data_IF_691254832556
#
_entry.id   IF_691254832556
#
_cell.length_a   1.000
_cell.length_b   1.000
_cell.length_c   1.000
_cell.angle_alpha   90.00
_cell.angle_beta   90.00
_cell.angle_gamma   90.00
#
_symmetry.space_group_name_H-M   'P 1'
#
loop_
_entity.id
_entity.type
_entity.pdbx_description
1 polymer ?
#
# COMPACT_ATOMS: atom_id res chain seq x y z
N UNK A 1 66.16 51.28 -2.52
CA UNK A 1 65.80 49.73 -2.64
C UNK A 1 64.81 49.28 -2.08
N UNK A 2 63.32 49.79 -2.33
CA UNK A 2 62.73 49.00 -1.54
C UNK A 2 62.17 47.68 -2.05
N UNK A 3 61.52 46.81 -1.13
CA UNK A 3 60.92 45.49 -0.82
C UNK A 3 60.07 45.26 -1.48
N UNK A 4 59.28 45.20 -2.10
CA UNK A 4 57.81 44.80 -2.38
C UNK A 4 57.66 43.67 -1.87
N UNK A 5 56.93 43.37 -1.07
CA UNK A 5 56.50 41.92 -0.54
C UNK A 5 54.93 41.42 -1.06
N UNK A 6 55.06 40.96 -2.61
CA UNK A 6 53.81 39.75 -2.53
C UNK A 6 53.17 39.40 -1.56
N UNK A 7 51.66 39.43 -1.41
CA UNK A 7 50.77 38.81 -0.08
C UNK A 7 50.00 38.04 -1.38
N UNK A 8 50.29 36.24 -1.36
CA UNK A 8 49.53 35.33 -2.22
C UNK A 8 47.90 35.39 -1.32
N UNK A 9 47.05 35.79 -1.70
CA UNK A 9 45.88 35.48 -1.06
C UNK A 9 45.38 33.56 -1.96
N UNK A 10 45.12 33.25 -1.02
CA UNK A 10 44.67 31.88 -1.30
C UNK A 10 43.43 31.62 -1.17
N UNK A 11 42.92 31.49 -1.88
CA UNK A 11 41.08 31.90 -2.18
C UNK A 11 40.36 30.40 -2.06
N UNK A 12 40.42 30.03 -1.14
CA UNK A 12 39.90 28.39 -1.07
C UNK A 12 38.36 29.09 -1.38
N UNK A 13 37.91 28.32 -2.42
CA UNK A 13 36.85 28.23 -2.95
C UNK A 13 36.09 26.73 -2.24
N UNK A 14 35.27 26.84 -0.83
CA UNK A 14 34.48 25.66 -0.50
C UNK A 14 33.62 26.22 -1.66
N UNK A 15 33.43 24.49 -2.22
CA UNK A 15 32.41 23.31 -3.11
C UNK A 15 31.41 23.36 -2.37
N UNK A 16 30.46 23.42 -2.38
CA UNK A 16 29.13 23.36 -1.56
C UNK A 16 28.89 22.28 -2.26
N UNK A 17 29.29 21.22 -2.32
CA UNK A 17 28.30 19.76 -2.56
C UNK A 17 26.61 20.04 -2.19
N UNK A 18 26.06 20.86 -2.78
CA UNK A 18 24.40 20.75 -2.58
C UNK A 18 24.01 19.20 -3.01
N UNK A 19 23.94 18.22 -1.75
CA UNK A 19 23.52 17.12 -2.43
C UNK A 19 22.19 17.86 -2.94
N UNK A 20 21.83 17.25 -4.04
CA UNK A 20 20.46 17.03 -4.29
C UNK A 20 19.57 16.10 -3.97
N UNK A 21 18.90 16.12 -3.22
CA UNK A 21 17.96 15.02 -2.67
C UNK A 21 17.19 14.77 -3.79
N UNK A 22 17.70 13.74 -4.19
CA UNK A 22 16.50 12.96 -5.04
C UNK A 22 15.29 12.72 -4.57
N UNK A 23 14.28 13.49 -5.03
CA UNK A 23 13.15 13.55 -4.38
C UNK A 23 12.33 12.31 -5.14
N UNK A 24 12.39 11.51 -4.48
CA UNK A 24 11.46 9.63 -5.09
C UNK A 24 10.15 10.20 -5.04
N UNK A 25 9.28 10.05 -6.36
CA UNK A 25 8.02 10.71 -6.08
C UNK A 25 7.30 9.11 -5.45
N UNK A 26 6.37 9.41 -4.53
CA UNK A 26 5.50 8.48 -3.89
C UNK A 26 5.11 7.45 -4.71
N UNK A 27 4.91 7.85 -6.20
CA UNK A 27 3.36 6.89 -7.46
C UNK A 27 4.83 5.78 -7.87
N UNK A 28 6.22 6.26 -7.70
CA UNK A 28 6.94 5.09 -8.17
C UNK A 28 7.50 4.40 -7.50
N UNK A 29 7.72 4.49 -5.83
CA UNK A 29 8.08 3.60 -5.28
C UNK A 29 8.09 2.65 -4.65
N UNK A 30 8.51 1.71 -4.94
CA UNK A 30 8.68 0.32 -4.44
C UNK A 30 9.24 -0.30 -2.73
N UNK A 31 8.80 -1.16 -2.18
CA UNK A 31 9.68 -1.39 -1.02
C UNK A 31 11.44 -1.51 -1.06
N UNK A 32 11.58 -2.38 -2.38
CA UNK A 32 13.48 -2.35 -2.25
C UNK A 32 13.94 -0.99 -2.79
N UNK A 33 13.22 -0.27 -3.37
CA UNK A 33 13.87 1.02 -3.49
C UNK A 33 14.13 1.83 -2.69
N UNK A 34 12.93 2.25 -1.35
CA UNK A 34 12.46 2.75 -0.11
C UNK A 34 13.69 2.64 0.92
N UNK A 35 13.78 0.59 0.74
CA UNK A 35 15.01 0.53 1.49
C UNK A 35 16.56 0.60 1.32
N UNK A 36 16.64 0.44 0.04
CA UNK A 36 17.98 0.67 -0.89
C UNK A 36 18.25 2.54 -0.67
N UNK A 37 17.51 2.94 -0.85
CA UNK A 37 17.14 4.74 -1.03
C UNK A 37 17.84 5.07 0.65
N UNK A 38 17.17 4.61 1.36
CA UNK A 38 17.50 5.00 3.41
C UNK A 38 19.27 4.26 3.16
N UNK A 39 19.29 3.40 3.23
CA UNK A 39 20.76 2.76 3.38
C UNK A 39 21.52 3.46 2.66
N UNK A 40 21.38 4.23 2.04
CA UNK A 40 22.42 5.27 1.07
C UNK A 40 22.12 6.39 1.01
N UNK A 41 21.32 6.96 2.32
CA UNK A 41 21.19 8.05 3.03
C UNK A 41 20.67 9.06 1.48
N UNK A 42 19.87 8.67 0.80
CA UNK A 42 19.62 9.41 -0.25
C UNK A 42 18.25 10.07 0.10
N UNK A 43 17.59 9.06 1.20
CA UNK A 43 16.53 9.59 2.15
C UNK A 43 16.01 9.16 3.40
N UNK A 44 15.07 9.70 4.18
CA UNK A 44 14.99 8.98 5.68
C UNK A 44 13.59 8.33 5.73
N UNK A 45 13.46 7.83 6.51
CA UNK A 45 11.54 7.29 6.52
C UNK A 45 10.69 8.99 7.21
N UNK A 46 11.45 9.27 7.69
CA UNK A 46 10.87 10.67 8.29
C UNK A 46 10.56 11.28 6.76
N UNK A 47 11.39 11.56 5.92
CA UNK A 47 11.37 11.94 4.46
C UNK A 47 10.02 11.89 4.00
N UNK A 48 10.04 10.45 3.68
CA UNK A 48 9.66 9.36 2.74
C UNK A 48 8.07 9.56 3.54
N UNK A 49 7.85 9.17 4.62
CA UNK A 49 6.54 9.29 5.67
C UNK A 49 5.91 11.27 4.75
N UNK A 50 6.86 11.95 4.95
CA UNK A 50 6.15 13.40 5.06
C UNK A 50 5.55 13.53 3.26
N UNK A 51 6.47 13.06 2.64
CA UNK A 51 6.39 13.11 1.33
C UNK A 51 4.60 12.32 0.56
N UNK A 52 4.82 10.81 1.60
CA UNK A 52 3.27 10.99 1.30
C UNK A 52 1.98 11.41 1.82
N UNK A 53 2.00 12.10 3.12
CA UNK A 53 1.50 12.66 3.57
C UNK A 53 1.01 14.20 3.11
N UNK A 54 1.85 14.84 2.14
CA UNK A 54 2.04 15.87 1.34
C UNK A 54 0.95 15.47 0.58
N UNK A 55 1.34 14.66 -0.17
CA UNK A 55 0.17 13.95 -1.65
C UNK A 55 -1.12 13.53 -1.10
N UNK A 56 -1.74 13.21 -0.16
CA UNK A 56 -2.97 12.96 0.60
C UNK A 56 -3.52 14.40 0.74
N UNK A 57 -2.79 15.60 1.49
CA UNK A 57 -2.73 16.99 1.59
C UNK A 57 -3.46 17.24 0.54
N UNK A 58 -2.80 17.41 -0.50
CA UNK A 58 -3.18 18.37 -1.97
C UNK A 58 -3.97 17.44 -3.16
N UNK A 59 -4.50 15.98 -2.48
CA UNK A 59 -5.16 15.74 -3.72
C UNK A 59 -6.08 14.66 -3.35
N UNK A 60 -6.01 14.59 -2.23
CA UNK A 60 -7.48 13.65 -0.91
C UNK A 60 -8.39 14.78 -1.25
N UNK A 61 -8.74 15.54 -0.64
CA UNK A 61 -9.38 16.02 -0.17
C UNK A 61 -9.58 17.84 -1.16
N UNK A 62 -8.29 18.11 -1.80
CA UNK A 62 -8.31 18.97 -2.35
C UNK A 62 -7.46 18.96 -3.77
N UNK A 63 -7.36 19.68 -4.82
CA UNK A 63 -7.03 19.19 -6.12
C UNK A 63 -7.77 18.34 -6.59
N UNK A 64 -7.66 16.79 -7.12
CA UNK A 64 -7.94 15.98 -7.56
C UNK A 64 -9.64 15.72 -6.96
N UNK A 65 -9.67 15.70 -5.41
CA UNK A 65 -10.53 15.28 -4.51
C UNK A 65 -10.87 14.09 -4.70
N UNK A 66 -10.32 12.51 -4.63
CA UNK A 66 -10.46 11.41 -4.86
C UNK A 66 -11.34 11.13 -3.67
N UNK A 67 -11.33 11.70 -2.55
CA UNK A 67 -12.25 11.39 -1.47
C UNK A 67 -12.01 10.31 -1.02
N UNK A 68 -10.74 9.32 -0.78
CA UNK A 68 -10.56 7.93 -0.97
C UNK A 68 -10.53 7.82 0.62
N UNK A 69 -9.76 8.34 1.06
CA UNK A 69 -9.43 8.31 2.64
C UNK A 69 -10.37 8.85 3.58
N UNK A 70 -11.20 7.97 4.54
CA UNK A 70 -11.71 8.33 5.59
C UNK A 70 -11.17 8.86 7.18
N UNK A 71 -10.01 8.18 7.24
CA UNK A 71 -9.20 8.73 8.64
C UNK A 71 -7.61 8.24 8.34
N UNK A 72 -6.92 9.35 8.82
CA UNK A 72 -5.71 9.38 8.75
C UNK A 72 -4.53 8.80 10.57
N UNK A 73 -3.42 7.92 10.38
CA UNK A 73 -2.91 7.88 11.43
C UNK A 73 -2.30 9.43 11.86
N UNK A 74 -2.91 9.82 12.56
CA UNK A 74 -2.01 11.22 13.40
C UNK A 74 -0.75 11.09 13.72
N UNK A 75 -0.11 9.72 14.14
CA UNK A 75 1.21 9.51 14.63
C UNK A 75 2.27 9.10 14.07
N UNK A 76 1.97 8.89 12.59
CA UNK A 76 2.61 8.29 10.83
C UNK A 76 4.27 8.70 11.16
N UNK A 77 3.91 10.26 10.90
CA UNK A 77 5.24 10.85 11.11
C UNK A 77 6.48 10.63 12.46
N UNK A 78 6.01 10.64 13.28
CA UNK A 78 6.52 10.08 14.79
C UNK A 78 6.83 9.11 14.71
N UNK A 79 6.48 8.36 14.07
CA UNK A 79 6.34 6.31 14.11
C UNK A 79 7.67 6.80 13.18
N UNK A 80 7.73 7.27 11.88
CA UNK A 80 8.72 7.00 10.62
C UNK A 80 10.41 7.84 11.26
N UNK A 81 9.89 8.78 12.02
CA UNK A 81 10.85 9.21 13.02
C UNK A 81 12.38 8.69 14.04
N UNK A 82 10.90 7.65 14.62
CA UNK A 82 11.19 6.66 15.53
C UNK A 82 12.16 5.27 14.97
N UNK A 83 11.37 5.49 13.57
CA UNK A 83 12.32 4.22 12.83
C UNK A 83 13.26 4.53 12.23
N UNK A 84 13.91 5.90 12.01
CA UNK A 84 14.94 6.35 11.46
C UNK A 84 16.01 6.06 12.63
N UNK A 85 15.83 6.65 14.24
CA UNK A 85 16.94 6.50 15.20
C UNK A 85 16.93 5.40 15.33
N UNK A 86 16.14 4.12 15.31
CA UNK A 86 16.26 2.85 15.58
C UNK A 86 17.59 2.26 14.48
N UNK A 87 16.99 2.21 12.98
CA UNK A 87 17.98 2.09 11.99
C UNK A 87 19.10 2.97 11.88
N UNK A 88 19.82 4.33 12.60
CA UNK A 88 20.39 4.43 13.05
C UNK A 88 22.04 3.90 13.74
N UNK A 89 21.09 3.38 14.92
CA UNK A 89 21.68 2.82 15.74
C UNK A 89 21.99 1.25 15.48
N UNK A 90 21.39 0.61 14.91
CA UNK A 90 21.39 -0.89 14.60
C UNK A 90 21.78 -1.40 13.20
N UNK A 91 21.57 -0.40 12.15
CA UNK A 91 21.78 -0.67 10.65
C UNK A 91 20.54 -1.68 10.39
N UNK A 92 19.37 -2.09 11.42
CA UNK A 92 18.72 -3.80 10.71
C UNK A 92 17.57 -2.62 10.19
N UNK A 93 17.04 -3.38 8.81
CA UNK A 93 16.03 -3.25 8.60
C UNK A 93 14.94 -4.56 9.16
N UNK A 94 13.91 -4.12 9.03
CA UNK A 94 12.73 -5.03 9.14
C UNK A 94 11.98 -5.23 7.45
N UNK A 95 10.99 -6.63 7.32
CA UNK A 95 10.83 -6.88 5.87
C UNK A 95 10.13 -5.37 5.22
N UNK A 96 9.03 -4.75 6.59
CA UNK A 96 8.35 -4.05 5.51
C UNK A 96 8.92 -2.73 6.54
N UNK A 97 9.58 -2.50 6.87
CA UNK A 97 10.22 -1.33 7.92
C UNK A 97 9.72 -0.25 6.73
N UNK A 98 9.25 0.61 7.72
CA UNK A 98 8.26 1.80 7.46
C UNK A 98 7.74 2.31 6.25
N UNK A 99 7.32 0.82 5.76
CA UNK A 99 6.76 0.99 4.42
C UNK A 99 4.89 1.58 4.88
N UNK A 100 4.51 2.64 4.02
CA UNK A 100 3.37 3.78 4.57
C UNK A 100 2.30 2.39 3.62
N UNK A 101 1.25 1.74 4.92
CA UNK A 101 0.46 0.73 4.38
C UNK A 101 -1.03 2.19 4.61
N UNK A 102 -1.48 1.47 3.21
CA UNK A 102 -2.99 1.86 3.21
C UNK A 102 -3.94 0.34 3.97
N UNK A 103 -4.27 0.57 4.88
CA UNK A 103 -5.98 -0.18 4.96
C UNK A 103 -6.82 -0.16 4.82
N UNK A 104 -7.81 -0.67 3.78
CA UNK A 104 -9.30 -0.74 3.53
C UNK A 104 -10.06 -0.68 4.84
N UNK A 105 -11.08 0.40 5.35
CA UNK A 105 -11.68 0.37 6.53
C UNK A 105 -12.56 -0.43 7.26
N UNK A 106 -12.50 -1.35 6.63
CA UNK A 106 -13.34 -2.80 7.30
C UNK A 106 -11.96 -3.81 7.88
N UNK A 107 -11.24 -3.05 7.76
CA UNK A 107 -9.54 -3.40 8.64
C UNK A 107 -9.72 -3.47 10.21
N UNK A 108 -10.19 -3.72 11.13
CA UNK A 108 -9.24 -3.55 12.47
C UNK A 108 -8.05 -3.27 12.72
N UNK A 109 -7.94 -1.59 13.57
CA UNK A 109 -6.83 -1.11 13.56
C UNK A 109 -6.58 -0.12 15.03
N UNK A 110 -5.90 -0.95 15.72
CA UNK A 110 -6.11 0.03 17.03
C UNK A 110 -5.29 1.43 16.70
N UNK A 111 -6.42 2.45 17.52
CA UNK A 111 -5.99 4.01 17.79
C UNK A 111 -6.30 4.25 15.96
N UNK A 112 -7.05 3.73 15.42
CA UNK A 112 -7.87 4.35 13.91
C UNK A 112 -9.16 3.78 14.46
N UNK A 113 -10.01 4.80 13.36
CA UNK A 113 -11.55 4.42 12.98
C UNK A 113 -11.23 3.05 12.36
N UNK A 114 -12.53 2.48 12.49
CA UNK A 114 -12.61 0.92 11.56
C UNK A 114 -14.27 1.04 11.14
N UNK A 115 -14.85 1.70 10.25
CA UNK A 115 -16.04 2.03 10.12
C UNK A 115 -16.76 1.30 9.31
N UNK A 116 -16.30 0.54 8.39
CA UNK A 116 -16.77 -0.51 6.99
C UNK A 116 -17.53 0.71 6.03
N UNK A 117 -17.24 2.13 6.35
CA UNK A 117 -17.25 2.87 5.59
C UNK A 117 -19.06 3.70 5.92
N UNK A 118 -19.27 3.62 7.04
CA UNK A 118 -20.58 3.78 7.75
C UNK A 118 -20.89 4.52 8.82
N UNK A 119 -21.74 5.46 8.54
CA UNK A 119 -21.69 6.63 9.45
C UNK A 119 -22.20 5.80 11.20
N UNK A 120 -23.03 4.82 10.67
CA UNK A 120 -23.02 3.80 12.04
C UNK A 120 -22.19 3.63 13.34
N UNK A 121 -20.87 3.78 12.69
CA UNK A 121 -19.77 2.89 13.40
C UNK A 121 -18.57 4.42 13.00
N UNK A 122 -19.31 5.58 13.04
CA UNK A 122 -18.38 6.85 12.41
C UNK A 122 -17.44 6.65 14.13
N UNK A 123 -17.50 6.58 15.13
CA UNK A 123 -16.78 6.86 16.20
C UNK A 123 -16.26 5.38 16.77
N UNK A 124 -16.16 4.09 15.91
CA UNK A 124 -15.73 2.83 16.46
C UNK A 124 -13.78 2.41 16.28
N UNK A 125 -14.02 2.52 17.47
CA UNK A 125 -12.28 2.99 17.17
C UNK A 125 -11.38 1.32 18.06
N UNK A 126 -11.30 0.48 17.40
CA UNK A 126 -11.01 -0.98 17.87
C UNK A 126 -10.15 -0.71 19.03
N UNK A 127 -10.57 -2.03 19.91
CA UNK A 127 -9.11 -2.30 21.01
C UNK A 127 -8.30 -2.48 20.71
N UNK A 128 -7.87 -3.39 19.74
CA UNK A 128 -6.70 -4.10 18.94
C UNK A 128 -6.68 -3.97 17.62
N UNK A 129 -5.69 -4.42 16.96
CA UNK A 129 -5.60 -4.76 15.82
C UNK A 129 -6.21 -5.93 14.89
N UNK A 130 -6.84 -6.02 13.65
CA UNK A 130 -6.97 -7.47 12.76
C UNK A 130 -5.54 -8.03 12.67
N UNK A 131 -5.66 -9.72 12.82
CA UNK A 131 -4.42 -10.35 13.05
C UNK A 131 -3.48 -9.83 11.61
N UNK A 132 -3.77 -9.12 10.43
CA UNK A 132 -3.12 -9.18 9.37
C UNK A 132 -2.30 -7.66 10.08
N UNK A 133 -3.38 -7.01 10.43
CA UNK A 133 -2.93 -5.41 10.42
C UNK A 133 -1.36 -5.35 11.66
N UNK A 134 -1.63 -6.51 12.64
CA UNK A 134 -0.75 -6.73 13.44
C UNK A 134 0.42 -7.34 12.60
N UNK A 135 0.69 -8.69 12.20
CA UNK A 135 1.42 -8.90 11.20
C UNK A 135 1.98 -8.03 10.25
N UNK A 136 1.26 -6.88 9.89
CA UNK A 136 1.71 -5.86 8.87
C UNK A 136 2.69 -4.71 9.54
N UNK A 137 2.41 -4.39 10.76
CA UNK A 137 3.15 -3.38 12.15
C UNK A 137 4.05 -4.30 12.59
N UNK A 138 4.33 -5.74 12.63
CA UNK A 138 5.30 -6.41 13.57
C UNK A 138 6.68 -6.57 12.22
N UNK A 139 6.22 -6.49 11.24
CA UNK A 139 7.21 -6.80 9.78
C UNK A 139 7.76 -5.34 9.72
N UNK A 140 7.57 -4.02 10.74
CA UNK A 140 7.62 -2.73 10.37
C UNK A 140 7.19 -1.38 9.84
N UNK A 141 5.89 -1.94 9.18
CA UNK A 141 5.39 -0.95 7.81
C UNK A 141 4.29 0.04 9.16
N UNK A 142 4.02 1.15 8.85
CA UNK A 142 3.54 2.25 9.32
C UNK A 142 2.20 2.26 8.52
N UNK A 143 1.11 1.94 9.28
CA UNK A 143 -0.82 2.53 8.89
C UNK A 143 -0.66 3.71 8.50
N UNK A 144 -0.48 4.38 7.53
CA UNK A 144 -0.54 5.67 7.24
C UNK A 144 -1.84 6.44 7.34
N UNK A 145 -3.01 5.51 6.85
CA UNK A 145 -4.95 6.24 6.60
C UNK A 145 -5.49 4.78 6.39
N UNK A 146 -6.58 5.06 6.75
CA UNK A 146 -7.84 4.03 6.41
C UNK A 146 -8.40 4.24 5.50
N UNK A 147 -8.64 3.43 4.50
CA UNK A 147 -9.02 3.80 3.23
C UNK A 147 -10.85 3.36 2.52
N UNK A 148 -11.72 4.58 1.96
CA UNK A 148 -13.06 4.26 1.74
C UNK A 148 -12.83 3.06 1.01
N UNK A 149 -14.66 2.52 1.01
CA UNK A 149 -15.34 1.14 0.97
C UNK A 149 -16.36 1.17 0.15
N UNK A 150 -16.85 0.75 -0.77
CA UNK A 150 -18.59 0.72 -0.48
C UNK A 150 -19.25 0.10 1.22
N UNK A 151 -19.84 0.81 1.39
CA UNK A 151 -20.48 0.97 3.03
C UNK A 151 -20.57 -0.55 2.88
N UNK A 152 -20.04 -1.09 4.15
CA UNK A 152 -20.05 -2.72 4.60
C UNK A 152 -19.51 -3.40 3.03
N UNK A 153 -18.38 -3.14 2.19
CA UNK A 153 -18.15 -3.86 1.26
C UNK A 153 -19.27 -4.75 0.33
N UNK A 154 -20.70 -4.30 0.67
CA UNK A 154 -21.86 -5.27 -0.33
C UNK A 154 -21.99 -4.79 -1.72
N UNK A 155 -20.97 -3.99 -2.57
CA UNK A 155 -20.60 -3.67 -3.65
C UNK A 155 -19.83 -2.93 -4.05
N UNK A 156 -19.46 -2.86 -5.70
CA UNK A 156 -18.16 -2.39 -6.53
C UNK A 156 -17.97 -0.37 -6.43
N UNK A 157 -19.15 0.32 -6.14
CA UNK A 157 -19.30 1.44 -6.54
C UNK A 157 -18.39 2.46 -5.61
N UNK A 158 -17.79 1.98 -4.42
CA UNK A 158 -17.00 2.77 -3.61
C UNK A 158 -17.55 4.22 -3.21
N UNK A 159 -18.85 4.06 -2.83
CA UNK A 159 -19.94 4.77 -1.75
C UNK A 159 -19.95 4.22 -0.56
N UNK A 160 -19.79 5.44 0.43
CA UNK A 160 -20.12 5.33 2.01
C UNK A 160 -20.80 6.40 2.82
N UNK A 161 -21.45 6.35 3.44
CA UNK A 161 -22.51 7.23 4.26
C UNK A 161 -20.97 8.26 5.01
N UNK A 162 -20.13 7.09 5.53
CA UNK A 162 -19.18 8.22 5.77
C UNK A 162 -18.08 9.33 5.02
N UNK A 163 -17.97 9.09 3.98
CA UNK A 163 -17.02 9.76 3.21
C UNK A 163 -17.55 9.76 1.43
N UNK A 164 -18.96 9.65 1.22
CA UNK A 164 -19.73 9.53 -0.07
C UNK A 164 -18.56 8.59 -1.33
N UNK A 165 -18.49 9.31 -2.51
CA UNK A 165 -17.71 8.80 -3.82
C UNK A 165 -16.35 9.06 -3.40
N UNK A 166 -15.50 7.50 -3.74
CA UNK A 166 -14.16 7.67 -4.22
C UNK A 166 -14.33 8.20 -5.62
N UNK A 167 -13.27 8.58 -6.03
CA UNK A 167 -13.02 9.02 -7.79
C UNK A 167 -11.90 7.97 -7.62
N UNK A 168 -11.75 7.86 -9.35
CA UNK A 168 -10.75 6.91 -9.99
C UNK A 168 -9.46 8.59 -10.45
N UNK A 169 -8.13 8.03 -9.96
CA UNK A 169 -7.12 8.90 -10.42
C UNK A 169 -6.96 9.75 -11.93
N UNK A 170 -7.36 8.10 -12.96
CA UNK A 170 -6.62 8.48 -14.30
C UNK A 170 -8.01 9.06 -14.72
N UNK A 171 -9.49 8.98 -13.97
CA UNK A 171 -10.46 9.43 -14.66
C UNK A 171 -11.55 9.49 -13.46
N UNK A 172 -11.83 10.57 -13.32
CA UNK A 172 -12.78 11.18 -12.24
C UNK A 172 -14.57 10.88 -12.56
N UNK A 173 -14.65 10.15 -13.17
CA UNK A 173 -15.85 9.99 -14.01
C UNK A 173 -15.82 8.59 -13.32
N UNK A 174 -15.60 7.87 -13.04
CA UNK A 174 -15.35 6.07 -12.89
C UNK A 174 -15.13 6.01 -11.77
N UNK A 175 -15.66 5.02 -10.92
CA UNK A 175 -15.41 4.22 -9.58
C UNK A 175 -15.08 3.72 -9.61
N UNK A 176 -13.41 3.35 -8.36
CA UNK A 176 -12.41 2.87 -8.47
C UNK A 176 -12.45 2.04 -7.58
N UNK A 177 -12.61 1.65 -6.60
CA UNK A 177 -12.18 0.82 -5.53
C UNK A 177 -11.20 1.93 -4.30
N UNK A 178 -11.47 2.29 -3.14
CA UNK A 178 -11.14 3.31 -2.50
C UNK A 178 -9.49 2.72 -2.60
N UNK A 179 -8.97 1.69 -1.84
CA UNK A 179 -7.85 1.20 -1.65
C UNK A 179 -6.97 1.21 -2.72
N UNK A 180 -7.56 0.94 -3.84
CA UNK A 180 -6.89 1.36 -5.10
C UNK A 180 -6.67 2.41 -5.47
N UNK A 181 -7.70 3.33 -5.68
CA UNK A 181 -7.10 4.82 -6.08
C UNK A 181 -6.36 5.53 -4.78
N UNK A 182 -6.48 5.21 -3.81
CA UNK A 182 -5.44 5.64 -2.86
C UNK A 182 -4.10 5.53 -3.13
N UNK A 183 -3.60 4.36 -3.41
CA UNK A 183 -2.46 3.72 -3.84
C UNK A 183 -1.96 4.22 -5.75
N UNK A 184 -2.76 3.98 -6.14
CA UNK A 184 -2.80 4.49 -8.09
C UNK A 184 -2.05 5.90 -7.76
N UNK A 185 -2.72 6.91 -6.74
CA UNK A 185 -2.55 8.22 -6.64
C UNK A 185 -1.42 8.62 -5.89
N UNK A 186 -0.86 7.13 -5.06
CA UNK A 186 0.62 7.97 -4.37
C UNK A 186 0.67 8.04 -2.81
N UNK A 187 -0.96 8.17 -2.60
CA UNK A 187 -1.06 7.59 -0.96
C UNK A 187 -0.42 6.74 0.06
N UNK A 188 0.14 5.99 -0.37
CA UNK A 188 0.53 4.77 -0.07
C UNK A 188 1.49 3.87 -0.78
N UNK A 189 2.76 3.54 0.19
CA UNK A 189 3.31 2.57 -0.95
C UNK A 189 2.23 0.87 -1.20
N UNK A 190 2.22 0.39 -0.38
CA UNK A 190 1.08 -0.77 -0.59
C UNK A 190 -0.44 -0.56 0.13
N UNK A 191 -1.08 -1.37 -0.50
CA UNK A 191 -2.57 -1.27 -0.05
C UNK A 191 -2.93 -2.70 0.57
N UNK A 192 -3.73 -2.94 1.44
CA UNK A 192 -4.07 -3.81 1.79
C UNK A 192 -5.92 -3.98 1.83
N UNK A 193 -6.83 -4.57 0.89
CA UNK A 193 -7.79 -4.56 0.61
C UNK A 193 -8.40 -6.04 0.78
N UNK A 194 -9.96 -6.13 0.62
CA UNK A 194 -10.86 -7.45 0.96
C UNK A 194 -11.47 -7.66 -0.28
N UNK A 195 -11.53 -9.03 -0.58
CA UNK A 195 -12.28 -9.55 -1.73
C UNK A 195 -13.12 -10.23 -1.57
N UNK A 196 -14.54 -10.80 -1.66
CA UNK A 196 -15.21 -11.26 -1.69
C UNK A 196 -15.67 -11.66 -2.96
N UNK A 197 -16.21 -11.22 -3.83
CA UNK A 197 -16.76 -11.27 -5.35
C UNK A 197 -15.28 -11.11 -6.05
N UNK A 198 -15.18 -9.27 -6.01
CA UNK A 198 -14.37 -9.51 -7.17
C UNK A 198 -13.04 -7.73 -6.54
N UNK A 199 -13.12 -7.35 -5.01
CA UNK A 199 -12.98 -6.20 -4.75
C UNK A 199 -11.37 -5.89 -4.26
N UNK A 200 -10.68 -6.82 -4.79
CA UNK A 200 -9.26 -6.60 -4.95
C UNK A 200 -9.01 -6.45 -5.99
N UNK A 201 -9.58 -7.68 -6.73
CA UNK A 201 -8.89 -7.99 -8.43
C UNK A 201 -9.78 -6.55 -9.18
N UNK A 202 -10.88 -5.94 -8.97
CA UNK A 202 -11.48 -5.02 -10.05
C UNK A 202 -11.10 -3.68 -9.32
N UNK A 203 -10.44 -2.95 -8.33
CA UNK A 203 -10.07 -2.18 -7.85
C UNK A 203 -8.76 -1.94 -8.79
N UNK A 204 -7.93 -3.09 -8.52
CA UNK A 204 -6.17 -3.33 -8.99
C UNK A 204 -6.58 -2.98 -10.33
N UNK A 205 -7.25 -3.44 -11.13
CA UNK A 205 -7.63 -3.63 -12.67
C UNK A 205 -7.91 -1.91 -13.12
N UNK A 206 -8.90 -1.82 -12.40
CA UNK A 206 -9.25 0.03 -12.79
C UNK A 206 -8.01 1.14 -12.20
N UNK A 207 -7.25 0.46 -11.34
CA UNK A 207 -6.35 1.68 -11.34
C UNK A 207 -4.48 1.25 -11.74
N UNK A 208 -4.33 0.15 -12.48
CA UNK A 208 -3.34 -0.35 -13.21
C UNK A 208 -2.65 -1.08 -11.72
N UNK A 209 -3.13 -1.59 -11.28
CA UNK A 209 -2.55 -2.25 -10.33
C UNK A 209 -2.29 -3.41 -10.20
N UNK A 210 -1.45 -4.11 -9.42
CA UNK A 210 -1.60 -5.60 -8.81
C UNK A 210 -2.22 -5.97 -7.58
N UNK A 211 -3.25 -6.42 -8.21
CA UNK A 211 -4.36 -6.84 -7.08
C UNK A 211 -4.43 -8.14 -6.69
N UNK A 212 -3.89 -9.15 -5.91
CA UNK A 212 -3.96 -10.09 -5.46
C UNK A 212 -5.00 -10.89 -4.50
N UNK A 213 -5.70 -11.82 -5.12
CA UNK A 213 -6.68 -12.62 -3.98
C UNK A 213 -6.36 -13.64 -3.59
N UNK A 214 -5.35 -13.71 -2.49
CA UNK A 214 -5.45 -15.10 -1.81
C UNK A 214 -6.36 -16.20 -2.01
N UNK A 215 -5.82 -17.92 -1.95
CA UNK A 215 -6.52 -18.74 -1.77
C UNK A 215 -7.35 -18.48 -0.37
N UNK A 216 -8.28 -18.76 -0.32
CA UNK A 216 -8.92 -18.88 1.08
C UNK A 216 -8.29 -19.65 2.16
N UNK A 217 -8.39 -19.16 3.18
CA UNK A 217 -7.55 -19.94 4.20
C UNK A 217 -5.89 -19.65 4.37
N UNK A 218 -5.54 -18.84 3.61
CA UNK A 218 -4.05 -18.55 3.26
C UNK A 218 -4.11 -17.02 4.13
N UNK A 219 -4.64 -16.15 4.19
CA UNK A 219 -4.74 -14.76 4.98
C UNK A 219 -6.22 -14.85 6.05
N UNK A 220 -5.78 -14.23 7.36
CA UNK A 220 -6.85 -14.55 8.80
C UNK A 220 -7.87 -13.56 8.23
N UNK A 221 -8.63 -13.74 8.80
CA UNK A 221 -10.22 -12.38 8.50
C UNK A 221 -10.44 -11.88 9.85
N UNK A 222 -9.53 -12.25 10.87
CA UNK A 222 -9.59 -11.78 12.50
C UNK A 222 -9.57 -10.63 12.85
N UNK A 223 -10.57 -9.40 13.47
CA UNK A 223 -10.61 -8.46 13.11
C UNK A 223 -10.81 -7.90 11.69
N UNK A 224 -11.74 -8.28 10.68
CA UNK A 224 -12.13 -7.77 9.69
C UNK A 224 -13.50 -7.69 9.84
N UNK A 225 -14.46 -6.67 9.14
CA UNK A 225 -16.10 -6.52 9.17
C UNK A 225 -16.31 -7.54 7.94
N UNK A 226 -16.73 -8.56 8.53
CA UNK A 226 -17.26 -9.54 7.50
C UNK A 226 -17.94 -9.06 6.48
N UNK A 227 -18.02 -9.73 5.34
CA UNK A 227 -19.45 -9.64 4.05
C UNK A 227 -19.98 -11.08 4.08
N UNK A 228 -19.02 -11.78 3.57
CA UNK A 228 -19.26 -13.50 3.41
C UNK A 228 -18.21 -13.97 3.85
N UNK A 229 -18.87 -14.99 5.74
CA UNK A 229 -17.78 -15.90 5.87
C UNK A 229 -17.15 -17.06 5.30
N UNK A 230 -18.01 -17.30 3.98
CA UNK A 230 -17.88 -18.74 3.40
C UNK A 230 -16.50 -17.81 1.97
N UNK A 231 -16.85 -16.47 1.46
CA UNK A 231 -15.86 -16.02 0.81
C UNK A 231 -15.28 -14.94 0.37
N UNK A 232 -14.94 -14.55 1.84
CA UNK A 232 -14.26 -12.85 2.38
C UNK A 232 -13.02 -13.51 2.31
N UNK A 233 -11.72 -12.80 1.69
CA UNK A 233 -10.09 -12.56 1.93
C UNK A 233 -9.46 -11.29 1.88
N UNK A 234 -8.72 -11.72 2.68
CA UNK A 234 -8.14 -9.73 2.29
C UNK A 234 -6.91 -10.15 1.23
N UNK A 235 -6.08 -9.20 0.91
CA UNK A 235 -4.84 -9.33 -0.18
C UNK A 235 -4.38 -7.89 -0.57
N UNK A 236 -3.27 -7.84 -0.82
CA UNK A 236 -2.50 -6.80 -1.16
C UNK A 236 -3.04 -6.26 -2.63
N UNK A 237 -2.86 -5.22 -2.44
CA UNK A 237 -3.17 -3.99 -3.27
C UNK A 237 -1.45 -3.04 -3.90
N UNK A 238 -1.11 -3.36 -5.12
CA UNK A 238 0.40 -3.01 -4.66
C UNK A 238 0.75 -2.52 -6.53
N UNK A 239 1.93 -1.88 -6.73
CA UNK A 239 1.94 -1.11 -7.87
C UNK A 239 2.98 -2.29 -8.76
N UNK A 240 3.63 -3.23 -7.96
CA UNK A 240 4.56 -4.50 -8.49
C UNK A 240 4.68 -5.56 -8.33
N UNK A 241 4.47 -6.57 -8.57
CA UNK A 241 4.36 -8.06 -8.27
C UNK A 241 5.35 -8.43 -6.98
N UNK A 242 6.77 -7.65 -7.17
CA UNK A 242 7.48 -8.04 -5.89
C UNK A 242 6.97 -7.71 -4.49
N UNK A 243 6.08 -6.15 -4.86
CA UNK A 243 5.43 -5.85 -3.23
C UNK A 243 4.60 -6.50 -3.44
N UNK A 244 3.73 -7.13 -3.73
CA UNK A 244 2.40 -8.46 -3.68
C UNK A 244 2.95 -9.56 -2.87
N UNK A 245 4.41 -10.04 -3.77
CA UNK A 245 4.75 -11.06 -3.06
C UNK A 245 5.53 -11.13 -1.67
N UNK A 246 6.26 -10.06 -1.52
CA UNK A 246 6.31 -9.46 0.32
C UNK A 246 5.63 -9.28 1.18
N UNK A 247 4.35 -8.62 0.46
CA UNK A 247 3.00 -8.51 1.49
C UNK A 247 2.53 -9.61 1.55
N UNK A 248 2.41 -10.70 0.61
CA UNK A 248 1.55 -11.56 1.05
C UNK A 248 2.51 -12.87 2.12
N UNK A 249 3.56 -12.94 1.69
CA UNK A 249 4.62 -13.58 2.93
C UNK A 249 4.91 -12.81 4.35
N UNK A 250 4.39 -11.35 4.31
CA UNK A 250 4.02 -10.71 5.80
C UNK A 250 2.67 -11.41 6.32
N UNK A 251 1.49 -11.78 5.55
CA UNK A 251 0.28 -12.03 6.04
C UNK A 251 -0.24 -13.38 6.04
N UNK A 252 0.55 -13.89 5.21
CA UNK A 252 0.00 -15.64 5.12
C UNK A 252 0.52 -16.01 6.30
N UNK A 253 -0.32 -16.53 7.11
CA UNK A 253 0.04 -17.03 8.72
C UNK A 253 -1.02 -17.76 9.48
N UNK A 254 -1.01 -18.70 10.18
CA UNK A 254 -2.10 -19.91 10.99
C UNK A 254 -3.00 -18.74 12.09
N UNK A 255 -3.86 -18.17 12.25
CA UNK A 255 -4.38 -17.36 13.29
C UNK A 255 -5.66 -19.00 14.04
N UNK A 256 -5.50 -19.01 15.45
CA UNK A 256 -6.16 -19.78 16.42
C UNK A 256 -7.53 -18.94 16.18
N UNK A 257 -7.91 -17.95 15.58
CA UNK A 257 -8.90 -17.16 15.87
C UNK A 257 -9.85 -17.29 14.58
N UNK A 258 -9.35 -17.69 13.57
CA UNK A 258 -9.87 -18.46 12.23
C UNK A 258 -9.39 -18.95 11.45
N UNK A 259 -9.97 -20.17 12.16
CA UNK A 259 -9.77 -21.51 11.92
C UNK A 259 -9.30 -22.26 10.67
N UNK A 260 -10.08 -20.87 9.62
CA UNK A 260 -9.73 -21.92 8.06
C UNK A 260 -8.81 -21.47 7.79
N UNK A 261 -7.58 -21.10 8.43
CA UNK A 261 -6.18 -20.75 8.62
C UNK A 261 -5.09 -22.19 8.74
N UNK A 262 -6.11 -22.87 9.40
CA UNK A 262 -5.16 -24.51 9.68
C UNK A 262 -4.08 -24.56 8.26
N UNK A 263 -5.30 -23.96 6.78
CA UNK A 263 -4.10 -24.58 5.48
C UNK A 263 -2.62 -23.82 5.66
N UNK A 264 -2.76 -22.72 6.19
CA UNK A 264 -1.50 -21.79 6.29
C UNK A 264 -0.44 -22.25 7.76
N UNK A 265 -0.74 -23.14 8.48
CA UNK A 265 -0.08 -23.38 9.63
C UNK A 265 1.35 -24.19 9.34
N UNK A 266 1.63 -24.60 8.28
CA UNK A 266 3.14 -25.46 7.89
C UNK A 266 3.49 -25.02 6.67
N UNK A 267 2.70 -23.86 5.89
CA UNK A 267 3.29 -23.42 4.63
C UNK A 267 4.90 -22.31 5.33
N UNK A 268 5.80 -22.94 4.72
CA UNK A 268 6.64 -22.51 4.45
C UNK A 268 7.56 -21.56 3.07
N UNK A 269 6.51 -20.62 2.22
CA UNK A 269 6.80 -20.72 1.46
C UNK A 269 7.08 -19.06 1.00
N UNK A 270 8.15 -18.70 0.63
CA UNK A 270 8.62 -17.38 0.18
C UNK A 270 8.22 -16.88 -0.97
N UNK A 271 7.02 -16.65 -1.30
CA UNK A 271 6.59 -16.04 -2.74
C UNK A 271 7.47 -15.22 -3.58
N UNK A 272 8.65 -14.21 -3.38
CA UNK A 272 9.49 -13.62 -3.39
C UNK A 272 10.35 -14.63 -4.82
N UNK A 273 10.60 -15.75 -4.33
CA UNK A 273 11.76 -16.89 -5.06
C UNK A 273 11.23 -17.61 -6.04
N UNK A 274 9.87 -17.13 -6.09
CA UNK A 274 9.38 -17.57 -7.87
C UNK A 274 9.18 -16.09 -8.96
N UNK A 275 9.71 -15.28 -8.26
CA UNK A 275 9.79 -13.98 -9.19
C UNK A 275 10.94 -14.23 -9.87
N UNK A 276 10.48 -14.62 -11.43
CA UNK A 276 11.82 -14.77 -12.36
C UNK A 276 10.89 -14.41 -13.64
N UNK A 277 11.55 -13.69 -14.68
CA UNK A 277 11.36 -12.91 -15.64
C UNK A 277 10.88 -14.79 -16.90
N UNK A 278 11.88 -15.58 -16.87
CA UNK A 278 11.82 -16.90 -17.59
C UNK A 278 10.77 -17.69 -16.95
N UNK A 279 10.41 -17.68 -15.70
CA UNK A 279 9.35 -18.54 -14.84
C UNK A 279 7.92 -19.04 -15.75
N UNK A 280 8.04 -18.76 -16.96
CA UNK A 280 6.56 -19.19 -18.04
C UNK A 280 7.21 -20.02 -19.20
N UNK A 281 8.85 -19.52 -19.12
CA UNK A 281 9.39 -20.21 -20.22
C UNK A 281 8.81 -22.09 -20.35
N UNK A 282 8.81 -22.36 -21.53
CA UNK A 282 8.22 -23.66 -21.70
C UNK A 282 7.14 -24.29 -20.94
N UNK A 283 6.41 -23.42 -20.35
CA UNK A 283 4.58 -23.86 -19.52
C UNK A 283 3.73 -23.50 -20.64
N UNK A 284 2.76 -24.46 -20.58
CA UNK A 284 1.28 -24.39 -21.01
C UNK A 284 0.65 -23.39 -20.24
N UNK A 285 -0.04 -22.63 -20.96
CA UNK A 285 -1.21 -21.36 -20.59
C UNK A 285 -2.54 -21.67 -21.23
N UNK A 286 -3.26 -22.15 -20.07
CA UNK A 286 -4.73 -22.00 -20.76
C UNK A 286 -5.58 -20.58 -20.54
N UNK A 287 -6.60 -20.27 -21.77
CA UNK A 287 -6.95 -19.33 -21.99
C UNK A 287 -8.09 -19.21 -21.78
N UNK A 288 -9.17 -19.34 -21.21
CA UNK A 288 -10.81 -19.14 -20.73
C UNK A 288 -11.65 -18.68 -21.55
N UNK A 289 -11.68 -18.28 -22.59
CA UNK A 289 -11.93 -17.97 -23.91
C UNK A 289 -13.46 -17.37 -23.88
N UNK A 290 -14.49 -18.14 -22.79
CA UNK A 290 -15.51 -17.71 -22.36
C UNK A 290 -16.13 -17.00 -21.42
N UNK A 291 -15.04 -16.48 -20.78
CA UNK A 291 -15.18 -15.38 -19.91
C UNK A 291 -15.02 -14.17 -20.70
N UNK A 292 -14.28 -14.46 -21.74
CA UNK A 292 -13.56 -13.04 -22.00
C UNK A 292 -15.55 -12.27 -23.28
N UNK A 293 -16.17 -11.06 -22.91
CA UNK A 293 -17.24 -11.11 -23.30
C UNK A 293 -17.38 -11.02 -24.84
N UNK A 294 -18.62 -11.20 -25.71
CA UNK A 294 -18.57 -11.09 -26.60
C UNK A 294 -18.88 -9.65 -27.50
N UNK A 295 -19.28 -8.50 -26.51
CA UNK A 295 -19.74 -7.35 -26.97
C UNK A 295 -18.58 -6.40 -26.88
N UNK A 296 -18.41 -5.35 -28.07
CA UNK A 296 -16.85 -4.55 -28.39
C UNK A 296 -16.79 -4.22 -26.71
N UNK A 297 -17.78 -4.16 -26.16
CA UNK A 297 -17.70 -3.08 -23.94
C UNK A 297 -16.71 -4.22 -23.38
N UNK A 298 -17.15 -5.65 -23.50
CA UNK A 298 -16.64 -6.13 -22.94
C UNK A 298 -15.25 -7.34 -23.17
N UNK A 299 -14.97 -6.91 -24.44
CA UNK A 299 -14.30 -8.20 -24.84
C UNK A 299 -12.26 -7.23 -25.25
N UNK A 300 -11.72 -7.63 -23.99
CA UNK A 300 -10.18 -7.10 -23.56
C UNK A 300 -9.63 -7.10 -25.01
N UNK A 301 -9.49 -7.59 -25.91
CA UNK A 301 -9.32 -7.68 -27.65
C UNK A 301 -8.61 -6.88 -27.77
N UNK A 302 -9.92 -6.10 -28.17
CA UNK A 302 -10.32 -4.92 -28.61
C UNK A 302 -9.67 -3.57 -27.92
N UNK A 303 -9.56 -3.50 -26.78
CA UNK A 303 -9.10 -2.61 -25.85
C UNK A 303 -7.45 -2.58 -25.93
N UNK A 304 -6.40 -3.41 -26.15
CA UNK A 304 -5.04 -3.38 -26.38
C UNK A 304 -4.50 -3.53 -27.36
N UNK A 305 -4.99 -2.47 -28.80
CA UNK A 305 -4.44 -2.37 -29.62
C UNK A 305 -4.20 -1.12 -29.73
#
# INVERSE_FOLDING_TARGET
>A
MEFVQFRFAVLVMAVSFGASAHTYSPEELTISQLHQAVKEQKTTFKQTMQNYLDVIAANDQKGAKLNSIISMNKTALAEAEAADKAFKKDGTLKPLQDVPVLLKDNVDTANLLTTGGSISLKDNVPEQNAFIAQKIKDAGAIVIAKTNLHEFAVWGETRSSMQGQTLNPYDLTRTPGGTGASVAAGFGLIGIGTDTINSIRSPASANSLVGLRPTIGLVSRSGIIPYSFTQDTAGPITRTVEDAARTLNIITAYDEKDSITALAKDLKIDYTQSLNTEGLKGKRIGVLNSFFGTDEVHNPSQSMR
#
